data_IF_169565642798
#
_entry.id   IF_169565642798
#
_cell.length_a   1.000
_cell.length_b   1.000
_cell.length_c   1.000
_cell.angle_alpha   90.00
_cell.angle_beta   90.00
_cell.angle_gamma   90.00
#
_symmetry.space_group_name_H-M   'P 1'
#
loop_
_entity.id
_entity.type
_entity.pdbx_description
1 polymer ?
#
# COMPACT_ATOMS: atom_id res chain seq x y z
N UNK A 1 -32.60 -46.10 -31.82
CA UNK A 1 -31.77 -45.45 -30.73
C UNK A 1 -32.25 -44.06 -30.69
N UNK A 2 -32.42 -43.90 -29.21
CA UNK A 2 -33.27 -42.48 -29.10
C UNK A 2 -32.41 -41.82 -28.55
N UNK A 3 -32.98 -40.99 -27.32
CA UNK A 3 -32.44 -40.12 -26.21
C UNK A 3 -31.39 -41.25 -25.50
N UNK A 4 -30.12 -40.21 -25.28
CA UNK A 4 -29.21 -40.74 -24.42
C UNK A 4 -29.62 -40.93 -22.73
N UNK A 5 -30.39 -41.89 -22.45
CA UNK A 5 -30.56 -42.44 -20.84
C UNK A 5 -29.82 -43.65 -20.23
N UNK A 6 -29.85 -43.51 -19.21
CA UNK A 6 -29.05 -44.56 -18.14
C UNK A 6 -29.12 -45.70 -18.52
N UNK A 7 -29.57 -46.22 -19.07
CA UNK A 7 -29.98 -47.69 -19.52
C UNK A 7 -29.13 -47.79 -20.76
N UNK A 8 -29.19 -46.55 -21.50
CA UNK A 8 -28.29 -46.81 -22.62
C UNK A 8 -27.06 -46.45 -22.49
N UNK A 9 -26.23 -46.01 -21.23
CA UNK A 9 -25.09 -45.92 -20.68
C UNK A 9 -24.41 -46.78 -19.72
N UNK A 10 -25.19 -47.32 -18.99
CA UNK A 10 -25.23 -49.12 -19.08
C UNK A 10 -24.85 -49.97 -19.85
N UNK A 11 -25.70 -49.98 -20.81
CA UNK A 11 -25.61 -51.13 -21.91
C UNK A 11 -24.34 -50.81 -23.28
N UNK A 12 -23.73 -49.44 -22.86
CA UNK A 12 -22.96 -48.85 -23.69
C UNK A 12 -21.22 -50.02 -23.76
N UNK A 13 -21.06 -50.75 -24.41
CA UNK A 13 -19.85 -51.53 -23.94
C UNK A 13 -18.69 -51.14 -24.82
N UNK A 14 -18.15 -51.56 -24.34
CA UNK A 14 -16.38 -50.89 -25.05
C UNK A 14 -16.10 -52.00 -26.33
N UNK A 15 -15.00 -51.44 -27.52
CA UNK A 15 -14.99 -52.03 -28.59
C UNK A 15 -13.25 -51.76 -28.41
N UNK A 16 -12.84 -52.44 -29.91
CA UNK A 16 -11.71 -51.91 -30.17
C UNK A 16 -11.77 -50.83 -30.58
N UNK A 17 -12.11 -50.36 -31.00
CA UNK A 17 -11.78 -48.20 -31.55
C UNK A 17 -12.80 -47.52 -30.82
N UNK A 18 -12.47 -46.26 -30.68
CA UNK A 18 -13.69 -45.26 -29.88
C UNK A 18 -14.66 -45.34 -30.31
N UNK A 19 -16.35 -45.97 -29.20
CA UNK A 19 -17.55 -46.00 -30.29
C UNK A 19 -18.34 -44.48 -29.68
N UNK A 20 -18.46 -43.90 -30.54
CA UNK A 20 -19.92 -42.82 -30.40
C UNK A 20 -21.21 -43.30 -29.98
N UNK A 21 -22.15 -43.24 -29.15
CA UNK A 21 -23.73 -42.97 -29.03
C UNK A 21 -24.16 -42.33 -29.37
N UNK A 22 -24.92 -41.67 -30.28
CA UNK A 22 -25.35 -39.92 -30.90
C UNK A 22 -26.44 -39.75 -30.13
N UNK A 23 -26.52 -38.65 -29.53
CA UNK A 23 -28.16 -38.34 -29.14
C UNK A 23 -29.16 -37.89 -30.10
N UNK A 24 -30.72 -38.74 -30.69
CA UNK A 24 -31.33 -38.39 -31.70
C UNK A 24 -31.87 -36.43 -31.83
N UNK A 25 -32.16 -36.59 -29.85
CA UNK A 25 -32.83 -35.24 -29.85
C UNK A 25 -31.71 -33.44 -29.87
N UNK A 26 -30.73 -34.17 -29.37
CA UNK A 26 -29.66 -33.16 -29.59
C UNK A 26 -28.63 -33.18 -30.26
N UNK A 27 -28.63 -32.75 -31.40
CA UNK A 27 -26.77 -32.85 -32.47
C UNK A 27 -25.57 -32.36 -31.80
N UNK A 28 -25.14 -33.28 -32.32
CA UNK A 28 -23.57 -33.30 -31.66
C UNK A 28 -23.70 -33.50 -29.82
N UNK A 29 -24.24 -33.76 -29.24
CA UNK A 29 -24.16 -35.19 -27.87
C UNK A 29 -23.91 -36.17 -28.35
N UNK A 30 -22.92 -36.76 -28.04
CA UNK A 30 -22.70 -38.13 -27.88
C UNK A 30 -22.17 -38.87 -26.36
N UNK A 31 -22.57 -40.04 -26.10
CA UNK A 31 -21.70 -40.70 -25.47
C UNK A 31 -20.39 -41.51 -26.26
N UNK A 32 -19.06 -40.65 -25.41
CA UNK A 32 -17.87 -41.66 -26.20
C UNK A 32 -17.51 -42.73 -24.93
N UNK A 33 -17.50 -43.82 -25.38
CA UNK A 33 -17.27 -45.35 -24.98
C UNK A 33 -15.49 -45.74 -25.30
N UNK A 34 -14.19 -45.70 -24.95
CA UNK A 34 -13.16 -45.59 -25.19
C UNK A 34 -13.17 -47.31 -25.23
N UNK A 35 -11.76 -47.88 -25.54
CA UNK A 35 -11.57 -49.12 -25.94
C UNK A 35 -11.51 -49.97 -23.93
N UNK A 36 -10.70 -49.06 -23.60
CA UNK A 36 -10.45 -49.04 -21.60
C UNK A 36 -11.77 -49.20 -20.93
N UNK A 37 -12.91 -49.00 -21.80
CA UNK A 37 -14.43 -49.16 -21.17
C UNK A 37 -14.85 -48.47 -20.25
N UNK A 38 -13.62 -46.96 -20.30
CA UNK A 38 -14.15 -45.27 -19.79
C UNK A 38 -14.91 -44.64 -20.74
N UNK A 39 -16.25 -44.32 -19.76
CA UNK A 39 -17.57 -43.30 -21.02
C UNK A 39 -17.00 -42.15 -20.36
N UNK A 40 -17.66 -40.80 -21.35
CA UNK A 40 -17.63 -39.83 -21.31
C UNK A 40 -18.72 -39.08 -21.85
N UNK A 41 -19.41 -38.30 -20.96
CA UNK A 41 -20.50 -37.27 -22.44
C UNK A 41 -19.26 -36.35 -23.08
N UNK A 42 -20.05 -36.20 -24.55
CA UNK A 42 -19.26 -35.21 -25.08
C UNK A 42 -20.29 -34.10 -26.31
N UNK A 43 -19.64 -33.58 -26.77
CA UNK A 43 -20.11 -32.21 -27.41
C UNK A 43 -19.70 -32.14 -28.75
N UNK A 44 -19.74 -32.49 -29.77
CA UNK A 44 -19.23 -31.98 -31.02
C UNK A 44 -19.72 -30.90 -31.70
N UNK A 45 -19.24 -30.08 -32.85
CA UNK A 45 -19.42 -28.83 -32.87
C UNK A 45 -18.69 -28.16 -34.24
N UNK A 46 -18.73 -27.77 -34.83
CA UNK A 46 -18.43 -26.69 -35.98
C UNK A 46 -18.30 -24.82 -35.31
N UNK A 47 -17.22 -24.48 -35.20
CA UNK A 47 -16.51 -23.42 -35.12
C UNK A 47 -15.52 -22.75 -35.80
N UNK A 48 -15.32 -21.84 -36.64
CA UNK A 48 -14.93 -20.81 -36.93
C UNK A 48 -14.49 -21.83 -38.61
N UNK A 49 -15.64 -22.33 -39.06
CA UNK A 49 -15.29 -23.68 -40.18
C UNK A 49 -14.81 -25.42 -40.16
N UNK A 50 -13.58 -25.44 -38.47
CA UNK A 50 -13.48 -26.70 -37.70
C UNK A 50 -14.70 -27.41 -37.14
N UNK A 51 -14.33 -28.52 -37.24
CA UNK A 51 -14.92 -29.44 -36.41
C UNK A 51 -14.45 -29.64 -34.64
N UNK A 52 -14.71 -28.99 -33.58
CA UNK A 52 -14.23 -29.58 -32.28
C UNK A 52 -15.10 -30.78 -31.78
N UNK A 53 -14.85 -31.03 -30.69
CA UNK A 53 -15.02 -31.92 -29.58
C UNK A 53 -14.64 -31.25 -28.48
N UNK A 54 -16.00 -31.19 -27.55
CA UNK A 54 -15.52 -30.62 -26.34
C UNK A 54 -15.97 -31.82 -25.31
N UNK A 55 -14.87 -32.15 -24.14
CA UNK A 55 -15.45 -33.52 -23.67
C UNK A 55 -16.20 -32.58 -22.29
N UNK A 56 -17.62 -32.97 -22.03
CA UNK A 56 -18.71 -32.49 -20.61
C UNK A 56 -17.96 -32.80 -19.64
N UNK A 57 -18.39 -34.38 -19.28
CA UNK A 57 -18.24 -34.83 -18.09
C UNK A 57 -17.76 -36.49 -18.33
N UNK A 58 -16.91 -37.46 -17.45
CA UNK A 58 -16.96 -38.78 -17.31
C UNK A 58 -18.02 -39.08 -16.65
N UNK A 59 -18.46 -40.39 -17.03
CA UNK A 59 -20.16 -41.03 -16.94
C UNK A 59 -19.72 -41.22 -15.49
N UNK A 60 -20.61 -40.78 -14.48
CA UNK A 60 -20.82 -41.14 -12.91
C UNK A 60 -20.60 -39.89 -12.45
N UNK A 61 -19.82 -38.53 -12.90
CA UNK A 61 -20.50 -37.23 -12.63
C UNK A 61 -20.95 -36.79 -12.73
N UNK A 62 -21.93 -36.78 -13.74
CA UNK A 62 -23.49 -35.99 -14.23
C UNK A 62 -23.98 -37.63 -14.77
N UNK A 63 -25.49 -37.14 -14.41
CA UNK A 63 -26.79 -37.87 -15.17
C UNK A 63 -26.86 -37.45 -16.34
N UNK A 64 -27.05 -38.42 -17.41
CA UNK A 64 -27.05 -38.57 -18.78
C UNK A 64 -28.12 -37.06 -19.25
N UNK A 65 -29.01 -36.51 -18.46
CA UNK A 65 -29.93 -35.78 -18.24
C UNK A 65 -29.12 -33.76 -17.89
N UNK A 66 -28.43 -33.95 -16.73
CA UNK A 66 -27.63 -33.07 -16.29
C UNK A 66 -26.02 -32.74 -17.44
N UNK A 67 -25.81 -34.41 -17.97
CA UNK A 67 -24.93 -33.97 -18.76
C UNK A 67 -25.62 -33.43 -20.49
N UNK A 68 -26.49 -33.27 -20.70
CA UNK A 68 -27.70 -33.06 -21.83
C UNK A 68 -27.58 -31.24 -21.53
N UNK A 69 -28.12 -30.99 -20.51
CA UNK A 69 -28.34 -29.76 -20.25
C UNK A 69 -27.01 -29.06 -20.64
N UNK A 70 -26.01 -29.61 -19.73
CA UNK A 70 -24.63 -28.85 -20.62
C UNK A 70 -24.34 -28.51 -21.57
N UNK A 71 -24.64 -29.51 -22.54
CA UNK A 71 -24.77 -29.47 -24.39
C UNK A 71 -25.46 -28.83 -24.66
N UNK A 72 -26.29 -28.06 -24.15
CA UNK A 72 -27.43 -27.06 -24.79
C UNK A 72 -27.24 -26.12 -24.39
N UNK A 73 -26.10 -25.86 -23.04
CA UNK A 73 -25.66 -24.66 -22.75
C UNK A 73 -24.68 -24.29 -24.14
N UNK A 74 -24.03 -25.43 -23.97
CA UNK A 74 -22.59 -24.77 -25.46
C UNK A 74 -23.50 -25.20 -26.96
N UNK A 75 -24.46 -25.64 -27.29
CA UNK A 75 -25.27 -25.50 -28.23
C UNK A 75 -25.29 -23.93 -28.75
N UNK A 76 -25.80 -23.28 -27.62
CA UNK A 76 -26.17 -21.82 -27.29
C UNK A 76 -24.93 -21.17 -27.47
N UNK A 77 -24.45 -21.23 -26.87
CA UNK A 77 -22.73 -20.59 -27.40
C UNK A 77 -22.48 -20.77 -28.62
N UNK A 78 -22.22 -21.81 -29.17
CA UNK A 78 -22.02 -21.62 -30.86
C UNK A 78 -22.84 -21.22 -31.41
N UNK A 79 -24.35 -21.30 -31.48
CA UNK A 79 -25.04 -21.09 -32.14
C UNK A 79 -24.75 -19.12 -31.99
N UNK A 80 -24.50 -18.72 -30.92
CA UNK A 80 -24.83 -16.98 -30.57
C UNK A 80 -22.67 -16.68 -31.24
N UNK A 81 -22.59 -17.64 -32.05
CA UNK A 81 -21.00 -17.54 -32.89
C UNK A 81 -19.70 -17.67 -31.44
N UNK A 82 -20.05 -18.00 -30.34
CA UNK A 82 -18.96 -18.27 -29.44
C UNK A 82 -18.48 -20.06 -29.68
N UNK A 83 -17.35 -19.99 -28.77
CA UNK A 83 -16.62 -21.51 -29.20
C UNK A 83 -16.36 -21.72 -27.27
N UNK A 84 -16.97 -22.76 -27.14
CA UNK A 84 -17.06 -23.73 -25.90
C UNK A 84 -15.44 -23.98 -25.23
N UNK A 85 -14.86 -24.36 -26.37
CA UNK A 85 -13.57 -24.91 -25.94
C UNK A 85 -12.59 -23.52 -25.70
N UNK A 86 -12.66 -22.62 -26.69
CA UNK A 86 -11.91 -21.41 -26.63
C UNK A 86 -12.38 -20.67 -25.18
N UNK A 87 -13.51 -20.64 -24.87
CA UNK A 87 -13.87 -20.27 -23.91
C UNK A 87 -13.21 -20.44 -22.42
N UNK A 88 -13.35 -21.98 -22.80
CA UNK A 88 -12.95 -22.58 -21.25
C UNK A 88 -11.25 -22.61 -21.53
N UNK A 89 -10.57 -22.29 -22.69
CA UNK A 89 -9.15 -21.49 -22.69
C UNK A 89 -9.00 -20.63 -22.19
N UNK A 90 -9.57 -19.66 -22.61
CA UNK A 90 -9.30 -18.06 -22.15
C UNK A 90 -9.88 -18.08 -20.86
N UNK A 91 -10.51 -19.26 -19.87
CA UNK A 91 -11.06 -19.25 -18.58
C UNK A 91 -9.74 -19.47 -18.11
N UNK A 92 -9.04 -20.46 -18.40
CA UNK A 92 -8.10 -21.22 -17.80
C UNK A 92 -6.07 -20.70 -17.92
N UNK A 93 -5.79 -19.68 -18.62
CA UNK A 93 -5.27 -18.72 -19.23
C UNK A 93 -5.71 -17.18 -18.72
N UNK A 94 -6.31 -16.72 -17.96
CA UNK A 94 -6.80 -15.87 -17.68
C UNK A 94 -5.74 -15.45 -16.06
N UNK A 95 -5.44 -14.09 -16.30
CA UNK A 95 -4.80 -13.74 -15.09
C UNK A 95 -5.29 -13.71 -13.86
N UNK A 96 -4.85 -14.07 -13.13
CA UNK A 96 -5.18 -14.03 -11.36
C UNK A 96 -4.91 -12.68 -11.01
N UNK A 97 -5.63 -12.37 -9.85
CA UNK A 97 -4.64 -11.18 -9.31
C UNK A 97 -3.69 -11.54 -8.65
N UNK A 98 -3.04 -12.59 -7.97
CA UNK A 98 -1.86 -12.83 -7.88
C UNK A 98 -1.04 -12.94 -8.67
N UNK A 99 -0.85 -12.91 -9.82
CA UNK A 99 -0.59 -12.96 -10.84
C UNK A 99 0.40 -11.59 -11.12
N UNK A 100 -0.88 -10.91 -11.30
CA UNK A 100 -0.77 -9.13 -11.71
C UNK A 100 0.12 -8.62 -10.66
N UNK A 101 -0.08 -8.63 -9.48
CA UNK A 101 0.59 -8.79 -8.12
C UNK A 101 2.15 -8.92 -8.25
N UNK A 102 2.12 -10.43 -8.28
CA UNK A 102 4.04 -10.97 -8.37
C UNK A 102 4.34 -10.28 -10.04
N UNK A 103 3.69 -10.19 -10.86
CA UNK A 103 4.77 -9.48 -12.18
C UNK A 103 5.10 -8.07 -11.65
N UNK A 104 3.92 -7.50 -10.93
CA UNK A 104 4.34 -6.19 -10.47
C UNK A 104 5.64 -5.59 -9.55
N UNK A 105 5.54 -6.88 -8.35
CA UNK A 105 6.83 -6.98 -7.86
C UNK A 105 8.49 -7.18 -8.34
N UNK A 106 7.76 -7.93 -9.34
CA UNK A 106 9.31 -8.51 -10.18
C UNK A 106 9.39 -7.38 -11.50
N UNK A 107 8.86 -6.18 -11.73
CA UNK A 107 9.18 -5.31 -12.44
C UNK A 107 9.98 -4.49 -11.90
N UNK A 108 10.67 -3.72 -13.09
CA UNK A 108 11.66 -2.61 -12.63
C UNK A 108 11.25 -1.34 -12.30
N UNK A 109 9.83 -1.44 -12.46
CA UNK A 109 9.16 -0.16 -12.14
C UNK A 109 8.79 -0.42 -10.72
N UNK A 110 8.83 -1.57 -10.11
CA UNK A 110 8.76 -1.67 -8.66
C UNK A 110 9.94 -1.60 -8.13
N UNK A 111 11.03 -2.15 -8.75
CA UNK A 111 12.56 -1.43 -8.43
C UNK A 111 13.10 -0.46 -8.37
N UNK A 112 12.62 0.02 -8.63
CA UNK A 112 12.89 1.75 -8.99
C UNK A 112 12.53 2.29 -7.89
N UNK A 113 11.52 2.09 -7.02
CA UNK A 113 11.06 2.49 -5.86
C UNK A 113 12.17 2.56 -5.00
N UNK A 114 12.49 3.75 -4.07
CA UNK A 114 12.80 3.36 -2.27
C UNK A 114 13.05 2.15 -1.80
N UNK A 115 13.75 1.46 -0.85
CA UNK A 115 14.07 0.29 -0.37
C UNK A 115 12.35 0.48 0.33
N UNK A 116 12.48 1.18 1.33
CA UNK A 116 11.61 1.66 2.32
C UNK A 116 9.88 1.47 1.52
N UNK A 117 9.67 1.60 0.38
CA UNK A 117 8.55 1.90 -0.32
C UNK A 117 8.14 0.54 -0.96
N UNK A 118 9.41 -0.25 -1.38
CA UNK A 118 9.62 -1.77 -1.82
C UNK A 118 9.06 -2.28 -0.22
N UNK A 119 9.36 -2.37 0.68
CA UNK A 119 9.46 -3.47 1.94
C UNK A 119 8.13 -3.20 2.33
N UNK A 120 7.39 -1.50 2.58
CA UNK A 120 5.36 -1.29 2.64
C UNK A 120 5.11 -2.27 1.40
N UNK A 121 5.00 -1.64 0.47
CA UNK A 121 3.92 -2.17 -0.54
C UNK A 121 4.10 -3.78 -0.93
N UNK A 122 5.61 -4.25 -0.75
CA UNK A 122 5.46 -6.16 -0.89
C UNK A 122 4.72 -6.30 0.60
N UNK A 123 4.77 -5.79 1.67
CA UNK A 123 3.77 -6.20 2.88
C UNK A 123 2.23 -6.20 3.02
N UNK A 124 2.26 -4.75 2.31
CA UNK A 124 0.62 -4.90 1.83
C UNK A 124 0.02 -5.76 0.33
N UNK A 125 0.90 -6.31 0.04
CA UNK A 125 0.88 -7.55 -1.03
C UNK A 125 0.27 -8.37 -0.59
N UNK A 126 1.73 -9.12 -0.11
CA UNK A 126 1.78 -10.10 0.73
C UNK A 126 0.19 -10.33 1.99
N UNK A 127 0.40 -9.61 2.29
CA UNK A 127 -0.56 -9.62 3.80
C UNK A 127 -2.04 -9.29 3.89
N UNK A 128 -2.05 -8.44 2.34
CA UNK A 128 -3.82 -7.98 2.45
C UNK A 128 -4.42 -8.25 1.31
N UNK A 129 -3.74 -7.86 0.09
CA UNK A 129 -3.69 -7.98 -1.16
C UNK A 129 -4.54 -9.27 -1.56
N UNK A 130 -3.14 -10.59 -1.85
CA UNK A 130 -3.41 -11.64 -2.42
C UNK A 130 -4.48 -12.50 -1.50
N UNK A 131 -4.41 -12.28 0.01
CA UNK A 131 -5.40 -13.32 0.90
C UNK A 131 -6.67 -12.88 0.33
N UNK A 132 -7.18 -11.66 0.03
CA UNK A 132 -8.35 -11.32 -0.35
C UNK A 132 -8.42 -11.11 -1.84
N UNK A 133 -8.09 -10.95 -2.52
CA UNK A 133 -8.47 -10.82 -4.35
C UNK A 133 -7.33 -11.76 -4.86
N UNK A 134 -6.65 -12.30 -4.41
CA UNK A 134 -5.34 -13.02 -5.26
C UNK A 134 -5.93 -13.96 -6.58
N UNK A 135 -7.04 -15.31 -5.86
CA UNK A 135 -7.50 -15.79 -6.86
C UNK A 135 -8.73 -15.91 -7.57
N UNK A 136 -8.66 -14.48 -7.77
CA UNK A 136 -9.67 -13.88 -8.27
C UNK A 136 -9.54 -13.37 -9.80
N UNK A 137 -9.97 -13.94 -10.49
CA UNK A 137 -9.72 -13.52 -12.25
C UNK A 137 -9.43 -11.61 -12.72
N UNK A 138 -8.54 -11.33 -12.64
CA UNK A 138 -8.09 -9.68 -12.81
C UNK A 138 -8.95 -9.32 -13.67
N UNK A 139 -9.52 -10.29 -14.93
CA UNK A 139 -10.58 -9.12 -15.96
C UNK A 139 -11.95 -8.92 -15.57
N UNK A 140 -12.11 -10.34 -14.57
CA UNK A 140 -13.72 -10.34 -14.23
C UNK A 140 -13.71 -9.73 -12.56
N UNK A 141 -12.59 -9.02 -12.01
CA UNK A 141 -12.90 -8.17 -10.98
C UNK A 141 -13.91 -7.22 -10.97
N UNK A 142 -14.43 -7.07 -10.27
CA UNK A 142 -15.49 -5.57 -10.31
C UNK A 142 -15.13 -4.74 -8.80
N UNK A 143 -15.36 -3.58 -9.03
CA UNK A 143 -15.69 -2.59 -8.32
C UNK A 143 -15.96 -3.08 -6.52
N UNK A 144 -17.36 -3.91 -6.53
CA UNK A 144 -18.33 -3.97 -5.59
C UNK A 144 -16.97 -5.25 -5.03
N UNK A 145 -16.50 -6.28 -4.89
CA UNK A 145 -15.29 -6.79 -5.06
C UNK A 145 -13.91 -6.11 -4.38
N UNK A 146 -13.57 -4.72 -4.88
CA UNK A 146 -12.73 -4.14 -4.36
C UNK A 146 -13.26 -3.00 -2.73
N UNK A 147 -14.65 -3.00 -3.10
CA UNK A 147 -15.36 -2.17 -1.75
C UNK A 147 -15.26 -3.32 -0.70
N UNK A 148 -15.42 -4.62 -0.86
CA UNK A 148 -15.69 -5.58 -0.42
C UNK A 148 -13.98 -6.22 0.93
N UNK A 149 -13.69 -5.72 0.10
CA UNK A 149 -12.16 -6.36 0.36
C UNK A 149 -11.47 -4.78 0.37
N UNK A 150 -11.64 -3.86 0.48
CA UNK A 150 -11.15 -2.74 1.59
C UNK A 150 -12.06 -2.74 2.78
N UNK A 151 -13.24 -2.79 3.02
CA UNK A 151 -13.61 -3.22 3.98
C UNK A 151 -13.26 -4.22 5.01
N UNK A 152 -13.10 -5.45 4.33
CA UNK A 152 -12.26 -6.88 5.14
C UNK A 152 -11.09 -6.06 5.62
N UNK A 153 -9.98 -5.11 5.02
CA UNK A 153 -8.98 -4.71 5.92
C UNK A 153 -9.18 -3.55 6.31
N UNK A 154 -10.49 -2.65 6.45
CA UNK A 154 -10.62 -2.01 7.71
C UNK A 154 -10.66 -2.54 9.01
N UNK A 155 -11.75 -3.35 8.66
CA UNK A 155 -12.48 -4.26 9.70
C UNK A 155 -11.59 -5.10 10.39
N UNK A 156 -10.44 -5.74 10.01
CA UNK A 156 -9.07 -5.84 10.69
C UNK A 156 -9.21 -7.67 10.00
N UNK A 157 -10.31 -8.18 9.21
CA UNK A 157 -10.10 -9.58 8.45
C UNK A 157 -8.88 -10.00 8.51
N UNK A 158 -7.66 -9.26 8.04
CA UNK A 158 -6.19 -9.82 7.64
C UNK A 158 -5.39 -9.70 8.56
N UNK A 159 -5.65 -9.05 9.77
CA UNK A 159 -4.84 -9.04 10.81
C UNK A 159 -4.30 -10.07 11.30
N UNK A 160 -2.98 -9.98 11.93
CA UNK A 160 -1.59 -11.22 11.85
C UNK A 160 -0.63 -10.73 12.27
N UNK A 161 0.20 -11.40 13.33
CA UNK A 161 0.93 -11.12 14.03
C UNK A 161 1.87 -12.47 13.51
N UNK A 162 2.88 -11.69 12.31
CA UNK A 162 3.56 -12.96 11.78
C UNK A 162 5.32 -12.10 12.48
N UNK A 163 5.72 -13.35 12.58
CA UNK A 163 7.37 -13.55 12.65
C UNK A 163 8.18 -12.93 11.32
N UNK A 164 8.92 -11.88 11.27
CA UNK A 164 9.36 -11.48 10.47
C UNK A 164 11.00 -11.82 10.47
N UNK A 165 11.69 -12.15 11.50
CA UNK A 165 12.96 -12.83 11.81
C UNK A 165 13.25 -13.00 13.18
N UNK A 166 13.98 -13.74 13.68
CA UNK A 166 14.64 -14.15 14.90
C UNK A 166 14.18 -12.87 16.04
N UNK A 167 14.05 -11.96 15.88
CA UNK A 167 13.62 -10.76 16.86
C UNK A 167 12.42 -10.38 15.88
N UNK A 168 12.25 -10.31 14.84
CA UNK A 168 11.11 -9.67 14.32
C UNK A 168 9.88 -9.82 14.55
N UNK A 169 8.88 -8.84 14.73
CA UNK A 169 7.76 -9.26 14.68
C UNK A 169 6.91 -8.16 13.81
N UNK A 170 5.97 -8.32 12.86
CA UNK A 170 5.17 -7.73 12.39
C UNK A 170 3.89 -7.91 12.93
N UNK A 171 3.18 -7.08 13.49
CA UNK A 171 1.76 -7.03 13.94
C UNK A 171 0.89 -6.22 12.69
N UNK A 172 0.26 -6.93 12.12
CA UNK A 172 -0.95 -6.51 11.15
C UNK A 172 -2.14 -6.08 12.13
N UNK A 173 -2.84 -5.15 12.18
CA UNK A 173 -3.80 -4.44 12.34
C UNK A 173 -5.39 -4.36 11.82
N UNK A 174 -5.49 -4.09 10.27
CA UNK A 174 -5.86 -3.28 9.41
C UNK A 174 -6.20 -2.01 9.97
N UNK A 175 -7.90 -1.05 9.95
CA UNK A 175 -8.25 -0.12 9.94
C UNK A 175 -7.91 0.77 8.94
N UNK A 176 -8.89 1.52 8.85
CA UNK A 176 -9.40 3.03 8.13
C UNK A 176 -8.04 3.12 7.13
N UNK A 177 -6.66 3.80 7.82
CA UNK A 177 -5.61 4.24 6.97
C UNK A 177 -4.74 2.90 6.30
N UNK A 178 -5.15 2.04 6.91
CA UNK A 178 -4.59 0.82 6.64
C UNK A 178 -4.66 0.39 5.14
N UNK A 179 -6.04 0.56 5.31
CA UNK A 179 -7.26 -0.04 4.07
C UNK A 179 -6.92 0.89 2.87
N UNK A 180 -7.07 2.50 3.40
CA UNK A 180 -6.82 3.39 2.34
C UNK A 180 -5.48 2.98 1.58
N UNK A 181 -4.60 2.84 2.43
CA UNK A 181 -3.16 3.09 1.72
C UNK A 181 -3.13 1.76 0.56
N UNK A 182 -3.15 0.60 1.15
CA UNK A 182 -3.48 -0.19 0.50
C UNK A 182 -3.89 -0.31 -0.60
N UNK A 183 -4.74 0.26 -0.65
CA UNK A 183 -5.66 -0.23 -1.83
C UNK A 183 -5.62 0.93 -3.44
N UNK A 184 -4.78 2.41 -2.45
CA UNK A 184 -4.59 3.20 -3.35
C UNK A 184 -3.22 2.31 -3.67
N UNK A 185 -2.44 1.42 -3.23
CA UNK A 185 -1.43 0.73 -4.12
C UNK A 185 -2.04 0.11 -4.67
N UNK A 186 -3.07 -0.77 -4.65
CA UNK A 186 -3.73 -1.66 -5.55
C UNK A 186 -4.16 -0.76 -7.07
N UNK A 187 -4.71 0.46 -6.66
CA UNK A 187 -5.27 1.06 -7.79
C UNK A 187 -4.04 1.45 -8.96
N UNK A 188 -3.11 1.70 -8.03
CA UNK A 188 -1.37 2.15 -8.57
C UNK A 188 -1.21 0.67 -9.64
N UNK A 189 -1.07 -0.22 -9.27
CA UNK A 189 -0.94 -1.67 -9.45
C UNK A 189 -1.71 -1.88 -10.77
N UNK A 190 -2.92 -1.54 -10.48
CA UNK A 190 -3.59 -1.93 -12.10
C UNK A 190 -3.38 -0.77 -13.04
N UNK A 191 -3.13 0.65 -12.51
CA UNK A 191 -2.62 1.56 -13.43
C UNK A 191 -1.66 1.03 -14.29
N UNK A 192 -0.58 0.66 -13.78
CA UNK A 192 0.69 -0.02 -14.45
C UNK A 192 0.20 -1.24 -15.01
N UNK A 193 -0.37 -2.24 -14.21
CA UNK A 193 -0.92 -3.71 -15.51
C UNK A 193 -1.88 -2.85 -16.66
N UNK A 194 -2.52 -2.19 -16.76
CA UNK A 194 -3.15 -1.38 -18.01
C UNK A 194 -2.26 -1.23 -18.90
N UNK A 195 -1.10 -0.42 -18.53
CA UNK A 195 -0.17 0.07 -19.51
C UNK A 195 0.72 -0.97 -19.81
N UNK A 196 1.48 -2.17 -19.12
CA UNK A 196 1.80 -3.30 -19.47
C UNK A 196 0.94 -4.56 -20.31
N UNK A 197 -0.21 -4.02 -20.62
CA UNK A 197 -1.13 -4.82 -21.51
C UNK A 197 -1.87 -5.80 -20.81
N UNK A 198 -1.22 -6.50 -19.24
CA UNK A 198 -1.67 -7.37 -19.16
C UNK A 198 -3.30 -7.02 -18.52
N UNK A 199 -3.91 -6.17 -18.18
CA UNK A 199 -5.28 -6.02 -17.91
C UNK A 199 -6.06 -4.96 -19.09
N UNK A 200 -7.10 -5.19 -19.49
CA UNK A 200 -7.71 -3.81 -20.50
C UNK A 200 -8.23 -2.64 -19.87
N UNK A 201 -8.79 -2.67 -18.67
CA UNK A 201 -9.19 -1.62 -17.60
C UNK A 201 -8.55 -2.10 -16.14
N UNK A 202 -8.83 -0.94 -15.70
CA UNK A 202 -8.55 -0.74 -13.92
C UNK A 202 -10.08 -0.88 -13.64
N UNK A 203 -10.17 -2.33 -12.55
CA UNK A 203 -11.40 -2.48 -11.58
C UNK A 203 -11.20 -1.64 -10.39
N UNK A 204 -9.99 -0.93 -9.79
CA UNK A 204 -10.34 -0.10 -9.11
C UNK A 204 -10.28 1.75 -9.65
N UNK A 205 -10.71 1.86 -10.52
CA UNK A 205 -11.02 2.95 -11.17
C UNK A 205 -12.37 3.45 -10.53
N UNK A 206 -12.20 4.89 -10.26
CA UNK A 206 -13.41 5.33 -9.66
C UNK A 206 -13.67 4.71 -7.79
N UNK A 207 -13.49 4.09 -7.76
CA UNK A 207 -14.03 3.71 -6.10
C UNK A 207 -13.32 4.45 -5.17
N UNK A 208 -14.30 5.16 -4.27
CA UNK A 208 -13.72 6.36 -3.70
C UNK A 208 -13.29 5.19 -2.41
N UNK A 209 -11.97 5.33 -1.97
CA UNK A 209 -11.69 5.29 -0.76
C UNK A 209 -11.56 6.11 0.17
N UNK A 210 -12.29 7.44 0.13
CA UNK A 210 -12.16 8.16 1.52
C UNK A 210 -10.97 9.20 1.36
N UNK A 211 -10.84 9.84 2.31
CA UNK A 211 -9.57 11.42 2.53
C UNK A 211 -8.87 10.66 3.99
N UNK A 212 -7.66 10.99 4.29
CA UNK A 212 -6.80 11.08 5.12
C UNK A 212 -7.62 11.87 6.18
N UNK A 213 -8.21 11.58 7.69
CA UNK A 213 -8.47 12.48 8.27
C UNK A 213 -7.04 13.64 8.41
N UNK A 214 -7.12 14.61 8.75
CA UNK A 214 -6.35 15.97 8.96
C UNK A 214 -5.63 15.71 10.56
N UNK A 215 -4.62 15.47 10.77
CA UNK A 215 -4.36 15.36 12.66
C UNK A 215 -4.48 16.76 12.85
N UNK A 216 -5.32 17.44 13.91
CA UNK A 216 -5.27 18.66 14.52
C UNK A 216 -4.21 18.79 15.44
N UNK A 217 -3.82 18.02 16.09
CA UNK A 217 -2.59 17.87 17.55
C UNK A 217 -1.59 19.15 16.89
N UNK A 218 -1.85 20.12 17.15
CA UNK A 218 -0.95 21.12 17.24
C UNK A 218 0.01 21.48 18.71
N UNK A 219 1.17 21.62 18.75
CA UNK A 219 1.74 21.74 19.92
C UNK A 219 1.59 23.51 19.98
N UNK A 220 1.67 24.21 21.46
CA UNK A 220 1.38 25.25 21.45
C UNK A 220 2.75 26.00 21.85
N UNK A 221 2.78 26.91 22.59
CA UNK A 221 4.65 27.48 23.03
C UNK A 221 4.58 26.85 24.56
N UNK A 222 3.35 26.84 25.13
CA UNK A 222 3.10 25.47 26.17
C UNK A 222 3.66 24.55 26.83
N UNK A 223 3.48 24.09 25.55
CA UNK A 223 3.71 22.49 24.80
C UNK A 223 5.21 22.19 24.43
N UNK A 224 5.14 23.33 24.05
CA UNK A 224 7.38 22.87 23.43
C UNK A 224 8.04 23.54 24.73
N UNK A 225 7.65 24.14 26.17
CA UNK A 225 7.97 24.50 27.05
C UNK A 225 8.19 23.48 28.21
N UNK A 226 6.81 22.54 27.81
CA UNK A 226 7.16 20.97 28.44
C UNK A 226 7.51 20.21 27.64
N UNK A 227 7.78 20.04 26.67
CA UNK A 227 8.57 19.23 25.85
C UNK A 227 10.07 19.21 26.28
N UNK A 228 10.37 20.67 26.14
CA UNK A 228 11.84 20.78 26.76
C UNK A 228 12.34 20.70 28.00
N UNK A 229 11.48 21.09 28.96
CA UNK A 229 11.87 20.79 30.12
C UNK A 229 11.87 19.02 30.91
N UNK A 230 10.64 18.50 30.16
CA UNK A 230 10.37 16.77 30.25
C UNK A 230 12.28 16.40 29.70
N UNK A 231 12.46 16.39 28.28
CA UNK A 231 13.95 16.32 27.73
C UNK A 231 14.96 16.50 28.64
N UNK A 232 15.38 17.67 29.41
CA UNK A 232 16.02 18.10 30.22
C UNK A 232 16.01 17.20 31.15
N UNK A 233 14.97 17.23 32.28
CA UNK A 233 14.81 16.39 33.27
C UNK A 233 15.10 14.73 32.72
N UNK A 234 14.68 14.33 32.04
CA UNK A 234 15.28 12.68 31.75
C UNK A 234 16.42 12.56 31.08
N UNK A 235 17.28 13.24 30.99
CA UNK A 235 18.70 13.93 30.47
C UNK A 235 19.36 13.33 32.15
N UNK A 236 18.95 14.67 32.73
CA UNK A 236 19.52 14.78 34.02
C UNK A 236 18.87 13.16 34.97
N UNK A 237 18.27 12.93 34.74
CA UNK A 237 18.15 10.95 35.37
C UNK A 237 18.41 10.31 34.73
N UNK A 238 19.08 10.28 33.62
CA UNK A 238 19.79 9.51 32.89
C UNK A 238 19.08 8.13 31.83
N UNK A 239 17.34 8.56 32.34
CA UNK A 239 16.16 7.84 31.46
C UNK A 239 16.84 8.46 29.68
N UNK A 240 17.13 8.90 29.51
CA UNK A 240 17.10 9.75 27.75
C UNK A 240 18.33 10.25 27.25
N UNK A 241 19.12 9.50 26.50
CA UNK A 241 20.60 9.65 25.79
C UNK A 241 20.15 11.20 25.15
N UNK A 242 20.97 11.95 25.31
CA UNK A 242 21.63 13.17 24.92
C UNK A 242 21.73 13.00 23.34
N UNK A 243 22.04 12.39 23.08
CA UNK A 243 21.65 11.71 20.99
C UNK A 243 20.33 12.11 20.73
N UNK A 244 19.63 11.12 22.10
CA UNK A 244 17.84 11.30 21.59
C UNK A 244 17.03 12.41 21.89
N UNK A 245 17.80 13.16 22.78
CA UNK A 245 17.10 14.52 23.69
C UNK A 245 17.53 15.02 22.07
N UNK A 246 18.78 15.64 21.62
CA UNK A 246 19.12 16.52 21.13
C UNK A 246 18.70 16.61 19.44
N UNK A 247 18.73 15.28 18.97
CA UNK A 247 17.94 15.07 17.84
C UNK A 247 16.27 15.50 17.61
N UNK A 248 15.28 15.47 19.03
CA UNK A 248 14.46 15.68 19.05
C UNK A 248 14.66 17.42 19.42
N UNK A 249 14.79 18.27 19.84
CA UNK A 249 14.96 19.58 19.95
C UNK A 249 15.89 19.91 18.69
N UNK A 250 16.27 19.41 18.06
CA UNK A 250 17.09 19.98 16.47
C UNK A 250 15.06 19.80 15.61
N UNK A 251 14.69 18.94 15.88
CA UNK A 251 13.32 18.73 14.75
C UNK A 251 12.38 19.78 15.32
N UNK A 252 12.51 19.40 17.18
CA UNK A 252 11.57 21.06 17.07
C UNK A 252 11.99 21.97 17.08
N UNK A 253 13.17 22.57 16.98
CA UNK A 253 13.50 24.26 16.59
C UNK A 253 13.84 24.36 14.59
N UNK A 254 14.12 23.16 13.93
CA UNK A 254 13.96 23.88 12.54
C UNK A 254 12.91 23.09 12.06
N UNK A 255 12.21 22.38 12.26
CA UNK A 255 11.49 21.80 11.72
C UNK A 255 11.42 20.95 10.67
N UNK A 256 12.37 20.25 10.70
CA UNK A 256 13.61 19.11 9.66
C UNK A 256 12.36 18.03 9.92
N UNK A 257 12.38 17.22 9.01
CA UNK A 257 11.78 15.87 8.79
C UNK A 257 12.62 14.41 9.89
N UNK A 258 12.09 14.00 10.71
CA UNK A 258 13.34 12.79 11.20
C UNK A 258 14.16 12.23 10.87
N UNK A 259 14.02 11.58 9.93
CA UNK A 259 14.84 11.12 8.81
C UNK A 259 16.07 11.68 7.98
N UNK A 260 15.79 13.55 8.18
CA UNK A 260 16.66 14.31 7.76
C UNK A 260 17.93 14.46 8.95
N UNK A 261 17.30 14.29 10.33
CA UNK A 261 17.94 14.40 11.75
C UNK A 261 18.99 13.40 11.81
N UNK A 262 17.98 12.35 11.98
CA UNK A 262 18.30 10.74 12.18
C UNK A 262 19.23 10.01 11.45
N UNK A 263 19.37 10.76 9.90
CA UNK A 263 20.53 10.38 9.15
C UNK A 263 21.23 11.53 8.88
N UNK A 264 21.28 12.17 9.51
CA UNK A 264 22.31 13.42 9.34
C UNK A 264 23.62 12.86 10.12
N UNK A 265 24.99 13.46 9.16
CA UNK A 265 25.68 12.99 8.69
C UNK A 265 26.61 14.06 8.85
N UNK A 266 28.00 14.45 9.26
CA UNK A 266 29.29 15.37 9.85
C UNK A 266 29.39 15.90 8.28
N UNK A 267 29.56 15.66 7.59
CA UNK A 267 29.64 16.07 6.06
C UNK A 267 28.67 16.96 5.25
N UNK A 268 27.30 16.71 6.01
CA UNK A 268 26.10 17.23 5.74
C UNK A 268 26.38 19.12 6.69
N UNK A 269 26.63 18.67 7.45
CA UNK A 269 26.85 20.78 8.35
C UNK A 269 27.85 21.22 7.93
N UNK A 270 26.95 22.37 7.77
CA UNK A 270 27.98 23.68 7.40
C UNK A 270 27.96 24.18 9.19
N UNK A 271 28.95 24.27 9.46
CA UNK A 271 28.91 24.91 11.21
C UNK A 271 28.72 26.56 10.76
N UNK A 272 30.21 26.72 9.80
CA UNK A 272 30.37 28.45 9.91
C UNK A 272 29.33 28.69 9.85
N UNK A 273 28.62 28.41 8.28
CA UNK A 273 27.65 28.37 7.28
C UNK A 273 25.89 28.42 8.19
N UNK A 274 25.94 28.14 9.90
CA UNK A 274 24.91 27.23 10.48
C UNK A 274 23.87 27.15 9.89
N UNK A 275 24.18 25.28 9.10
CA UNK A 275 22.89 25.21 7.99
C UNK A 275 23.27 23.80 8.19
N UNK A 276 22.70 22.84 7.38
CA UNK A 276 22.62 21.37 7.31
C UNK A 276 22.33 21.47 5.74
N UNK A 277 23.23 20.92 4.31
CA UNK A 277 22.70 21.12 3.28
C UNK A 277 22.98 19.39 3.22
N UNK A 278 21.62 19.08 2.66
CA UNK A 278 21.66 17.42 2.57
C UNK A 278 21.29 17.35 0.79
N UNK A 279 22.45 16.08 0.18
CA UNK A 279 22.54 15.99 -1.16
C UNK A 279 20.65 15.33 -1.73
N UNK A 280 20.94 15.88 -3.11
CA UNK A 280 19.20 15.58 -3.28
C UNK A 280 19.03 13.96 -3.21
N UNK A 281 19.69 12.98 -3.45
CA UNK A 281 19.39 11.69 -3.02
C UNK A 281 19.16 11.41 -2.02
N UNK A 282 19.41 12.39 -0.40
CA UNK A 282 19.14 12.19 0.59
C UNK A 282 17.97 12.57 1.38
N UNK A 283 17.41 12.69 0.67
CA UNK A 283 16.26 13.77 1.09
C UNK A 283 14.68 13.15 0.27
N UNK A 284 13.47 13.42 0.40
CA UNK A 284 12.20 12.65 -0.21
C UNK A 284 11.82 13.72 -1.35
N UNK A 285 12.07 14.90 -1.04
CA UNK A 285 12.01 15.67 -2.21
C UNK A 285 12.95 15.85 -3.43
N UNK A 286 14.18 15.45 -3.10
CA UNK A 286 15.40 15.73 -3.85
C UNK A 286 15.36 14.95 -4.43
N UNK A 287 15.13 13.21 -4.25
CA UNK A 287 14.97 12.68 -5.57
C UNK A 287 14.25 13.03 -6.95
N UNK A 288 13.53 13.85 -6.63
CA UNK A 288 12.45 14.22 -7.84
C UNK A 288 12.69 15.32 -8.03
N UNK A 289 13.56 16.19 -7.87
CA UNK A 289 13.85 17.73 -8.07
C UNK A 289 15.38 17.62 -8.32
N UNK A 290 15.95 16.92 -8.40
CA UNK A 290 17.73 16.96 -8.26
C UNK A 290 18.50 17.82 -7.64
N UNK A 291 17.35 18.42 -7.19
CA UNK A 291 17.84 20.01 -6.01
C UNK A 291 18.32 19.27 -4.29
N UNK A 292 19.63 19.90 -3.77
CA UNK A 292 20.35 20.09 -2.55
C UNK A 292 18.55 20.35 -1.71
N UNK A 293 18.95 19.88 -0.46
CA UNK A 293 17.84 20.71 0.70
C UNK A 293 18.85 21.49 2.09
N UNK A 294 18.28 22.85 1.78
CA UNK A 294 19.30 23.55 3.08
C UNK A 294 18.35 23.61 3.77
N UNK A 295 18.96 23.59 5.65
CA UNK A 295 17.87 23.58 6.56
C UNK A 295 19.14 24.81 7.50
N UNK A 296 18.25 25.89 7.83
CA UNK A 296 18.61 26.75 8.97
C UNK A 296 18.67 26.45 10.12
N UNK A 297 19.80 26.62 10.80
CA UNK A 297 19.95 25.99 12.52
C UNK A 297 20.01 27.77 12.86
N UNK A 298 18.96 27.78 13.90
CA UNK A 298 18.72 28.64 14.93
C UNK A 298 20.03 28.94 15.83
N UNK A 299 20.39 29.52 16.71
CA UNK A 299 21.66 29.66 17.20
C UNK A 299 21.84 28.34 18.28
N UNK A 300 20.62 28.03 18.90
CA UNK A 300 20.12 27.13 19.70
C UNK A 300 20.44 25.59 19.27
N UNK A 301 19.81 25.66 18.20
CA UNK A 301 20.06 24.11 17.72
C UNK A 301 21.36 23.86 17.08
N UNK A 302 22.36 25.21 16.27
CA UNK A 302 23.60 25.25 15.80
C UNK A 302 24.50 24.75 16.86
N UNK A 303 24.17 25.31 18.19
CA UNK A 303 25.35 25.10 19.62
C UNK A 303 24.92 23.54 19.94
N UNK A 304 24.01 23.31 19.96
CA UNK A 304 23.47 21.57 20.16
C UNK A 304 24.29 21.16 19.08
N UNK A 305 24.10 20.77 17.36
CA UNK A 305 24.81 20.28 16.81
C UNK A 305 26.30 20.43 16.79
N UNK A 306 27.23 21.25 17.91
CA UNK A 306 28.77 21.91 17.97
C UNK A 306 28.94 20.63 19.43
N UNK A 307 27.93 20.68 19.65
CA UNK A 307 28.33 19.97 21.14
C UNK A 307 28.33 18.13 20.98
N UNK A 308 27.45 17.84 20.00
CA UNK A 308 27.76 16.52 19.99
C UNK A 308 29.48 15.97 19.15
N UNK A 309 29.57 14.83 20.25
CA UNK A 309 30.90 14.27 19.68
C UNK A 309 31.17 14.27 18.57
N UNK A 310 32.72 14.40 18.46
CA UNK A 310 32.94 14.77 16.73
C UNK A 310 33.31 13.59 16.19
N UNK A 311 32.87 13.38 14.68
CA UNK A 311 33.44 12.27 14.16
C UNK A 311 34.25 12.34 13.35
N UNK A 312 34.45 11.14 12.04
CA UNK A 312 34.39 11.52 10.75
C UNK A 312 33.19 11.81 9.20
N UNK A 313 33.92 12.48 8.95
CA UNK A 313 32.20 13.21 7.48
C UNK A 313 31.36 12.16 7.34
N UNK A 314 31.78 10.82 7.42
CA UNK A 314 30.43 9.91 7.11
C UNK A 314 29.83 9.06 8.64
N UNK A 315 30.34 9.46 9.81
CA UNK A 315 29.89 9.33 11.06
C UNK A 315 28.23 9.99 11.00
N UNK A 316 27.24 9.75 11.94
CA UNK A 316 26.34 10.05 12.22
C UNK A 316 26.65 10.83 13.61
N UNK A 317 25.70 12.34 13.39
CA UNK A 317 26.15 13.63 14.25
C UNK A 317 24.97 13.07 15.28
N UNK A 318 24.12 12.48 15.17
CA UNK A 318 23.38 11.89 16.47
C UNK A 318 23.25 10.58 16.88
N UNK A 319 24.31 9.86 17.37
CA UNK A 319 24.98 8.79 17.28
C UNK A 319 24.05 7.63 17.83
N UNK A 320 23.63 6.39 16.94
CA UNK A 320 22.94 5.11 18.01
C UNK A 320 23.93 4.62 19.28
N UNK A 321 22.95 3.91 19.77
CA UNK A 321 23.77 3.53 21.18
C UNK A 321 24.39 2.21 21.18
N UNK A 322 24.22 1.11 20.37
CA UNK A 322 24.85 -0.14 19.52
C UNK A 322 24.79 -0.19 18.09
N UNK A 323 25.42 -0.64 17.32
CA UNK A 323 25.30 -0.75 15.92
C UNK A 323 25.54 0.26 14.86
N UNK A 324 25.58 -0.50 13.83
CA UNK A 324 25.81 0.74 12.89
C UNK A 324 24.21 1.28 12.31
N UNK A 325 23.95 2.40 12.03
CA UNK A 325 22.93 3.14 11.87
C UNK A 325 22.17 4.27 12.35
N UNK A 326 21.01 4.76 11.95
CA UNK A 326 20.57 6.23 12.51
C UNK A 326 19.78 5.68 13.68
N UNK A 327 20.02 7.10 14.28
CA UNK A 327 19.49 6.89 15.55
C UNK A 327 18.05 6.73 16.21
N UNK A 328 17.32 5.82 17.13
CA UNK A 328 15.74 5.81 16.87
C UNK A 328 15.53 6.77 18.10
N UNK A 329 14.32 7.63 17.16
CA UNK A 329 13.80 8.45 17.79
C UNK A 329 12.09 8.10 18.30
N UNK A 330 11.38 6.93 17.78
CA UNK A 330 10.38 6.59 17.71
C UNK A 330 9.94 5.96 18.74
N UNK A 331 10.49 4.81 19.57
CA UNK A 331 10.21 4.37 21.08
C UNK A 331 10.48 5.87 21.96
N UNK A 332 11.64 6.35 22.02
CA UNK A 332 11.79 7.26 23.39
C UNK A 332 10.71 8.36 23.19
N UNK A 333 10.45 8.55 21.77
CA UNK A 333 9.53 9.49 21.62
C UNK A 333 7.73 9.41 22.70
N UNK A 334 7.32 8.23 22.41
CA UNK A 334 6.46 7.66 23.18
C UNK A 334 6.10 7.66 24.57
N UNK A 335 7.12 7.58 25.59
CA UNK A 335 7.69 8.05 26.47
C UNK A 335 7.22 9.26 26.76
N UNK A 336 8.50 10.25 25.90
CA UNK A 336 8.09 11.77 26.09
C UNK A 336 7.06 12.04 26.24
N UNK A 337 6.76 11.98 24.91
CA UNK A 337 5.00 12.75 25.07
C UNK A 337 3.88 12.32 25.92
N UNK A 338 4.17 11.14 26.62
CA UNK A 338 3.59 10.69 27.83
C UNK A 338 3.59 11.73 28.93
N UNK A 339 4.81 11.36 29.19
CA UNK A 339 5.17 12.13 30.33
C UNK A 339 5.49 13.82 30.47
N UNK A 340 5.49 14.59 28.93
CA UNK A 340 5.41 15.93 28.89
C UNK A 340 4.18 16.46 28.99
N UNK A 341 2.63 15.58 28.82
CA UNK A 341 1.62 15.44 29.00
C UNK A 341 0.99 16.28 27.30
N UNK A 342 1.44 15.69 26.38
CA UNK A 342 1.62 16.47 25.02
C UNK A 342 0.07 15.76 24.50
N UNK A 343 -0.54 16.46 23.27
CA UNK A 343 -1.59 16.13 22.68
C UNK A 343 -1.49 14.79 22.47
N UNK A 344 -2.51 13.76 22.65
CA UNK A 344 -2.34 12.60 22.37
C UNK A 344 -2.70 11.88 20.95
N UNK A 345 -1.53 11.34 20.09
CA UNK A 345 -1.77 11.04 19.03
C UNK A 345 -0.48 11.72 17.82
N UNK A 346 0.07 13.40 18.63
CA UNK A 346 1.32 13.73 18.11
C UNK A 346 2.05 12.91 17.92
N UNK A 347 2.95 13.04 16.46
CA UNK A 347 3.97 12.07 16.66
C UNK A 347 5.15 12.90 16.17
N UNK A 348 6.69 12.30 16.09
CA UNK A 348 7.70 13.64 15.94
C UNK A 348 6.89 14.67 14.13
N UNK A 349 7.07 13.62 13.47
CA UNK A 349 6.35 14.75 12.47
C UNK A 349 5.55 16.18 13.01
N UNK A 350 4.59 16.03 13.54
CA UNK A 350 3.85 16.63 14.53
C UNK A 350 4.58 18.06 14.64
N UNK A 351 5.76 18.16 15.57
CA UNK A 351 6.85 18.74 15.88
C UNK A 351 7.07 20.21 14.22
N UNK A 352 6.97 19.45 13.70
CA UNK A 352 7.08 19.99 11.91
C UNK A 352 5.73 20.89 11.82
N UNK A 353 4.48 20.20 12.07
CA UNK A 353 3.37 21.18 12.09
C UNK A 353 3.07 22.11 12.57
N UNK A 354 3.88 21.98 14.26
CA UNK A 354 3.12 22.72 14.90
C UNK A 354 4.64 23.85 14.89
N UNK A 355 5.55 23.38 14.11
CA UNK A 355 6.59 25.00 13.89
C UNK A 355 6.17 25.86 13.11
N UNK A 356 5.56 24.87 12.02
CA UNK A 356 4.53 25.70 10.77
C UNK A 356 3.39 26.68 11.67
N UNK A 357 2.73 26.02 12.31
CA UNK A 357 1.27 26.91 12.73
C UNK A 357 2.41 28.03 13.72
N UNK A 358 3.34 27.77 14.58
CA UNK A 358 3.59 29.03 15.38
C UNK A 358 4.22 29.71 14.46
N UNK A 359 5.18 29.60 13.55
CA UNK A 359 5.40 30.54 12.60
C UNK A 359 4.53 31.50 11.69
N UNK A 360 3.54 30.81 11.25
CA UNK A 360 2.21 31.52 11.06
C UNK A 360 1.33 32.58 12.18
N UNK A 361 1.20 32.43 13.29
CA UNK A 361 0.87 32.86 14.18
C UNK A 361 1.78 34.00 14.17
N UNK A 362 3.11 33.82 14.40
CA UNK A 362 4.30 35.10 14.81
C UNK A 362 4.56 35.58 13.22
N UNK A 363 3.69 35.51 12.18
CA UNK A 363 3.41 36.44 11.07
C UNK A 363 3.85 36.04 10.29
N UNK A 364 4.83 35.03 10.58
CA UNK A 364 5.38 34.56 8.87
C UNK A 364 4.62 34.39 7.32
N UNK A 365 4.77 34.72 6.56
CA UNK A 365 4.17 34.59 5.30
C UNK A 365 4.54 33.13 4.82
N UNK A 366 3.20 32.40 4.04
CA UNK A 366 3.43 31.43 3.44
C UNK A 366 4.58 31.44 2.66
N UNK A 367 5.11 31.95 1.93
CA UNK A 367 6.53 31.41 1.04
C UNK A 367 7.63 31.43 2.37
N UNK A 368 7.67 32.24 3.08
CA UNK A 368 9.11 32.10 4.56
C UNK A 368 8.57 30.83 4.84
N UNK A 369 7.33 30.02 5.79
CA UNK A 369 7.11 29.01 5.92
C UNK A 369 7.77 27.93 4.85
N UNK A 370 7.04 28.10 3.50
CA UNK A 370 7.22 27.17 2.77
C UNK A 370 8.90 26.70 2.32
N UNK A 371 9.51 27.85 2.42
CA UNK A 371 10.98 28.27 2.66
C UNK A 371 11.50 27.55 3.39
N UNK A 372 11.49 27.76 4.49
CA UNK A 372 12.02 27.27 5.72
C UNK A 372 11.73 25.76 5.97
N UNK A 373 10.72 25.43 6.08
CA UNK A 373 10.06 24.08 5.93
C UNK A 373 10.33 23.06 4.97
N UNK A 374 10.77 23.33 3.70
CA UNK A 374 11.40 23.35 1.89
C UNK A 374 9.55 21.65 1.57
N UNK A 375 8.93 22.81 2.17
CA UNK A 375 7.61 22.32 0.92
C UNK A 375 7.44 22.78 0.04
N UNK A 376 6.70 21.89 -1.09
CA UNK A 376 6.95 21.56 -2.40
C UNK A 376 5.87 22.30 -3.03
N UNK A 377 4.39 22.50 -2.19
CA UNK A 377 3.37 22.71 -2.59
C UNK A 377 2.42 24.14 -1.75
N UNK A 378 1.98 24.89 -2.55
CA UNK A 378 1.58 25.49 -1.45
C UNK A 378 0.74 25.51 -1.06
N UNK A 379 -0.28 24.84 -1.34
CA UNK A 379 -1.60 23.98 -0.24
C UNK A 379 -0.97 22.75 1.01
N UNK A 380 0.00 22.25 0.35
CA UNK A 380 1.13 22.23 2.13
C UNK A 380 0.50 23.08 3.50
N UNK A 381 1.06 24.38 2.73
CA UNK A 381 1.25 25.36 4.13
C UNK A 381 0.48 26.29 3.82
N UNK A 382 -0.63 26.53 3.15
CA UNK A 382 -1.91 27.20 3.41
C UNK A 382 -2.70 26.56 4.39
N UNK A 383 -2.47 25.18 4.76
CA UNK A 383 -3.33 24.45 6.09
C UNK A 383 -3.00 25.77 7.09
N UNK A 384 -1.84 25.93 7.24
CA UNK A 384 -1.21 26.99 8.57
C UNK A 384 -1.59 28.30 8.35
N UNK A 385 -2.25 28.81 7.63
CA UNK A 385 -2.93 30.17 7.32
C UNK A 385 -4.17 30.40 8.31
N UNK A 386 -4.48 29.63 8.15
CA UNK A 386 -5.72 29.47 9.29
C UNK A 386 -5.95 29.48 10.57
N UNK A 387 -4.65 28.98 11.12
CA UNK A 387 -4.43 29.30 12.36
C UNK A 387 -3.76 30.63 12.58
N UNK A 388 -3.59 31.51 11.91
CA UNK A 388 -3.30 32.52 12.20
C UNK A 388 -3.94 33.67 12.01
N UNK A 389 -5.20 33.36 11.21
CA UNK A 389 -6.22 33.69 11.37
C UNK A 389 -7.35 34.09 12.33
N UNK A 390 -7.16 32.57 12.64
CA UNK A 390 -7.73 32.30 14.13
C UNK A 390 -7.08 32.85 15.34
N UNK A 391 -6.30 33.02 15.35
CA UNK A 391 -5.37 33.35 16.75
C UNK A 391 -5.31 35.11 16.15
N UNK A 392 -5.35 35.22 15.03
CA UNK A 392 -5.76 36.87 14.80
C UNK A 392 -7.40 37.56 15.17
N UNK A 393 -8.22 36.46 15.12
CA UNK A 393 -9.69 36.65 15.35
C UNK A 393 -9.68 36.61 16.78
N UNK A 394 -8.54 36.08 17.74
CA UNK A 394 -9.13 35.81 19.26
C UNK A 394 -8.52 37.05 19.77
N UNK A 395 -7.05 37.27 18.67
CA UNK A 395 -6.44 38.61 19.70
C UNK A 395 -7.41 39.67 19.32
N UNK A 396 -8.12 40.13 18.24
CA UNK A 396 -9.29 41.01 17.82
C UNK A 396 -10.39 41.23 19.10
N UNK A 397 -10.93 40.27 19.40
CA UNK A 397 -11.31 39.36 20.28
C UNK A 397 -11.06 40.71 21.42
N UNK A 398 -10.26 39.66 22.07
CA UNK A 398 -9.36 40.51 23.51
C UNK A 398 -9.14 41.79 23.32
N UNK A 399 -8.85 42.70 22.35
CA UNK A 399 -8.78 44.32 22.24
C UNK A 399 -9.83 44.42 22.31
N UNK A 400 -11.07 44.27 21.96
CA UNK A 400 -12.60 44.44 21.18
C UNK A 400 -13.10 44.82 23.48
N UNK A 401 -12.57 43.74 24.47
CA UNK A 401 -12.79 44.17 25.94
C UNK A 401 -12.85 45.27 26.50
N UNK A 402 -13.49 46.40 27.08
CA UNK A 402 -13.43 47.42 27.20
C UNK A 402 -12.15 47.22 28.31
#
# INVERSE_FOLDING_TARGET
MGRISKRIVDAAQAGPKPKFVWDRTLPGFALLVLPSGAKSYVFQYRAAGRSRRATIAKVGTLTPDQARSRAQDMARTVRLGGDPLEDRRAEREALLVSDVLDRYLASAHFASKAERTQATGRGEIERHLKPLLGKRRADKLTQDDIRRAFAAVRDGATAATIKTGPRGLARVTGGEGAARHCFRLLRAIFVWAVAERLIERNPASGVDFGRDGEREAILDAADYARLFATLATMEAQLRLRPAVADGIRVIAMTGARRGEITGLRWRHVDIKGGRIVLPAGRHKTGRKTGKPRVIHLPAAAQQIVVCQPEGGPDDFVFSPSKGEGPVSLAKPWRAIRTEASLPEGIGLHGLRHSLASLLAVGGAQAAEIMTSLGHRQMSTTSRYLHFADTARAALAERAALP
#
